data_IF_443226722462
#
_entry.id   IF_443226722462
#
_cell.length_a   1.000
_cell.length_b   1.000
_cell.length_c   1.000
_cell.angle_alpha   90.00
_cell.angle_beta   90.00
_cell.angle_gamma   90.00
#
_symmetry.space_group_name_H-M   'P 1'
#
loop_
_entity.id
_entity.type
_entity.pdbx_description
1 polymer ?
#
# COMPACT_ATOMS: atom_id res chain seq x y z
N UNK A 1 22.14 -4.33 -14.27
CA UNK A 1 22.83 -3.48 -13.28
C UNK A 1 21.48 -2.79 -12.44
N UNK A 2 20.79 -2.55 -13.42
CA UNK A 2 19.15 -1.77 -12.65
C UNK A 2 18.26 -2.72 -11.74
N UNK A 3 18.10 -3.78 -12.02
CA UNK A 3 17.38 -4.51 -11.08
C UNK A 3 18.15 -5.01 -9.37
N UNK A 4 19.40 -4.39 -9.47
CA UNK A 4 20.21 -4.17 -7.88
C UNK A 4 19.80 -3.34 -7.24
N UNK A 5 19.85 -1.54 -8.29
CA UNK A 5 19.32 -0.73 -7.60
C UNK A 5 18.35 -0.74 -7.04
N UNK A 6 17.62 -1.30 -7.86
CA UNK A 6 15.57 -1.45 -7.44
C UNK A 6 15.79 -1.95 -6.03
N UNK A 7 16.10 -3.45 -5.90
CA UNK A 7 15.91 -3.72 -4.82
C UNK A 7 17.11 -3.03 -3.53
N UNK A 8 17.98 -2.37 -4.16
CA UNK A 8 18.43 -1.88 -3.04
C UNK A 8 17.95 -0.55 -2.40
N UNK A 9 16.82 0.03 -3.21
CA UNK A 9 15.81 1.56 -2.71
C UNK A 9 15.17 0.76 -2.03
N UNK A 10 14.35 -0.18 -2.81
CA UNK A 10 12.93 -1.24 -1.91
C UNK A 10 13.66 -1.02 -0.43
N UNK A 11 14.67 -2.03 -0.65
CA UNK A 11 15.27 -2.27 1.14
C UNK A 11 15.28 -1.31 1.93
N UNK A 12 15.91 -0.02 1.54
CA UNK A 12 16.03 1.49 2.40
C UNK A 12 14.47 2.04 2.24
N UNK A 13 13.51 1.86 1.66
CA UNK A 13 11.93 1.77 1.89
C UNK A 13 11.80 1.15 3.47
N UNK A 14 11.60 -0.28 3.45
CA UNK A 14 11.29 -1.09 4.85
C UNK A 14 12.01 -0.82 5.47
N UNK A 15 13.50 -0.78 5.49
CA UNK A 15 14.30 -0.02 6.85
C UNK A 15 13.95 1.13 7.12
N UNK A 16 13.24 2.08 6.37
CA UNK A 16 12.79 3.44 7.23
C UNK A 16 11.51 2.86 7.95
N UNK A 17 10.78 2.07 7.40
CA UNK A 17 9.41 1.85 8.07
C UNK A 17 9.50 1.07 9.58
N UNK A 18 10.51 -0.17 9.54
CA UNK A 18 10.81 -0.88 10.62
C UNK A 18 11.73 0.30 11.55
N UNK A 19 12.34 1.47 11.11
CA UNK A 19 12.90 2.61 12.57
C UNK A 19 11.45 3.49 12.72
N UNK A 20 10.71 3.78 11.71
CA UNK A 20 10.06 4.61 12.26
C UNK A 20 8.48 3.47 13.11
N UNK A 21 8.30 2.40 13.48
CA UNK A 21 7.89 1.64 14.00
C UNK A 21 8.53 0.91 15.29
N UNK A 22 9.93 1.37 15.46
CA UNK A 22 10.79 1.37 16.72
C UNK A 22 11.55 -0.04 16.21
N UNK A 23 11.66 -0.45 15.20
CA UNK A 23 12.45 -2.03 14.92
C UNK A 23 14.12 -1.53 14.87
N UNK A 24 14.95 -1.41 15.59
CA UNK A 24 16.29 -0.83 15.67
C UNK A 24 17.64 -2.25 15.37
N UNK A 25 18.25 -1.74 14.71
CA UNK A 25 19.65 -3.04 13.95
C UNK A 25 19.24 -4.14 13.17
N UNK A 26 18.85 -3.91 12.04
CA UNK A 26 19.08 -4.38 10.65
C UNK A 26 19.61 -3.53 9.69
N UNK A 27 21.16 -3.86 9.50
CA UNK A 27 21.98 -3.84 8.45
C UNK A 27 22.00 -4.46 7.19
N UNK A 28 20.98 -3.97 6.25
CA UNK A 28 21.53 -4.23 4.62
C UNK A 28 21.06 -5.67 4.65
N UNK A 29 20.65 -5.80 3.35
CA UNK A 29 19.65 -6.69 2.32
C UNK A 29 20.94 -8.46 2.32
N UNK A 30 21.95 -8.26 2.90
CA UNK A 30 22.65 -9.92 3.29
C UNK A 30 22.38 -10.38 4.57
N UNK A 31 21.74 -9.90 5.46
CA UNK A 31 21.14 -10.64 6.43
C UNK A 31 19.86 -11.50 6.51
N UNK A 32 19.30 -11.28 5.46
CA UNK A 32 18.13 -11.70 5.11
C UNK A 32 17.73 -13.18 4.20
N UNK A 33 18.15 -14.21 4.99
CA UNK A 33 18.20 -15.64 4.41
C UNK A 33 16.53 -16.07 5.71
N UNK A 34 15.95 -17.07 5.14
CA UNK A 34 15.30 -17.55 6.05
C UNK A 34 15.63 -18.32 6.97
N UNK A 35 17.14 -18.80 6.67
CA UNK A 35 18.34 -19.92 7.78
C UNK A 35 18.41 -18.40 8.53
N UNK A 36 18.84 -16.99 8.34
CA UNK A 36 19.08 -16.38 9.29
C UNK A 36 18.25 -16.27 10.37
N UNK A 37 19.09 -16.00 11.34
CA UNK A 37 18.35 -16.01 12.81
C UNK A 37 17.65 -14.97 12.98
N UNK A 38 18.58 -13.92 12.74
CA UNK A 38 18.00 -12.44 12.99
C UNK A 38 17.08 -11.70 11.97
N UNK A 39 16.32 -12.33 11.06
CA UNK A 39 15.16 -12.21 9.93
C UNK A 39 14.02 -13.00 10.44
N UNK A 40 14.48 -14.36 11.25
CA UNK A 40 13.63 -15.19 12.22
C UNK A 40 12.82 -13.99 13.16
N UNK A 41 13.95 -13.54 13.87
CA UNK A 41 13.55 -12.49 14.87
C UNK A 41 13.13 -11.42 14.71
N UNK A 42 13.36 -10.94 13.53
CA UNK A 42 12.39 -9.72 13.55
C UNK A 42 10.55 -10.29 13.15
N UNK A 43 10.65 -11.52 12.03
CA UNK A 43 9.48 -11.55 12.02
C UNK A 43 8.32 -12.10 13.01
N UNK A 44 9.16 -12.77 14.22
CA UNK A 44 8.95 -13.16 15.19
C UNK A 44 8.26 -12.01 16.38
N UNK A 45 9.45 -11.05 15.95
CA UNK A 45 8.66 -9.53 17.24
C UNK A 45 7.90 -9.34 16.52
N UNK A 46 7.73 -8.96 14.99
CA UNK A 46 6.75 -8.46 14.63
C UNK A 46 5.36 -9.03 14.59
N UNK A 47 5.35 -10.51 14.43
CA UNK A 47 4.30 -10.77 14.78
C UNK A 47 3.68 -10.87 16.33
N UNK A 48 4.48 -11.31 17.04
CA UNK A 48 4.09 -10.93 18.79
C UNK A 48 3.40 -9.82 18.80
N UNK A 49 4.22 -8.33 18.24
CA UNK A 49 3.16 -7.46 18.14
C UNK A 49 1.53 -7.39 17.74
N UNK A 50 1.86 -7.69 16.52
CA UNK A 50 0.33 -7.91 16.12
C UNK A 50 -0.76 -8.79 16.75
N UNK A 51 -0.15 -9.90 17.48
CA UNK A 51 -0.66 -10.19 18.70
C UNK A 51 -1.21 -9.71 19.63
N UNK A 52 0.02 -8.89 20.54
CA UNK A 52 -0.54 -7.92 20.99
C UNK A 52 -2.01 -7.03 20.96
N UNK A 53 -1.48 -6.72 19.95
CA UNK A 53 -2.54 -5.75 19.23
C UNK A 53 -3.85 -5.92 19.07
N UNK A 54 -4.34 -7.87 19.35
CA UNK A 54 -5.44 -7.74 18.82
C UNK A 54 -5.50 -8.24 17.17
N UNK A 55 -5.03 -7.88 16.44
CA UNK A 55 -5.30 -8.23 14.91
C UNK A 55 -5.27 -9.40 14.96
N UNK A 56 -4.95 -10.75 15.51
CA UNK A 56 -5.19 -12.14 15.00
C UNK A 56 -6.78 -12.45 16.13
N UNK A 57 -7.84 -11.92 15.61
CA UNK A 57 -8.74 -11.86 16.23
C UNK A 57 -9.88 -13.27 16.03
N UNK A 58 -9.42 -14.46 15.78
CA UNK A 58 -10.50 -15.31 15.65
C UNK A 58 -9.99 -16.67 15.89
N UNK A 59 -9.08 -16.61 16.81
CA UNK A 59 -8.56 -18.75 17.25
C UNK A 59 -8.05 -18.48 18.53
N UNK A 60 -8.56 -17.97 19.52
CA UNK A 60 -8.99 -17.50 21.43
C UNK A 60 -9.18 -19.10 21.48
N UNK A 61 -10.03 -19.92 20.77
CA UNK A 61 -10.33 -21.35 21.21
C UNK A 61 -9.55 -22.06 20.62
N UNK A 62 -8.68 -22.80 19.27
CA UNK A 62 -7.87 -23.85 19.13
C UNK A 62 -6.98 -22.74 18.85
N UNK A 63 -5.92 -22.54 19.55
CA UNK A 63 -4.43 -23.75 19.35
C UNK A 63 -3.57 -23.18 18.05
N UNK A 64 -4.14 -21.92 17.37
CA UNK A 64 -2.85 -21.13 16.90
C UNK A 64 -1.68 -20.61 17.70
N UNK A 65 -0.87 -21.32 17.98
CA UNK A 65 0.75 -20.83 18.34
C UNK A 65 1.33 -19.77 17.67
N UNK A 66 1.47 -18.34 18.38
CA UNK A 66 1.86 -17.41 17.76
C UNK A 66 3.41 -17.90 17.45
N UNK A 67 4.12 -17.11 16.61
CA UNK A 67 5.49 -17.47 15.91
C UNK A 67 6.45 -16.89 17.34
N UNK A 68 6.78 -17.95 17.67
CA UNK A 68 7.57 -18.12 18.86
C UNK A 68 9.10 -17.60 18.89
N UNK A 69 8.83 -16.70 19.93
CA UNK A 69 9.80 -15.19 20.04
C UNK A 69 11.11 -16.27 20.87
N UNK A 70 11.44 -17.61 20.77
CA UNK A 70 11.93 -18.47 21.33
C UNK A 70 13.77 -18.18 20.66
N UNK A 71 14.54 -18.27 21.53
CA UNK A 71 15.89 -17.51 21.32
C UNK A 71 16.93 -17.74 20.04
N UNK A 72 16.53 -18.32 18.74
CA UNK A 72 16.92 -18.56 18.30
C UNK A 72 16.84 -19.93 17.51
N UNK A 73 16.27 -20.97 18.10
CA UNK A 73 16.80 -22.81 18.42
C UNK A 73 15.21 -23.23 17.74
N UNK A 74 14.35 -22.02 17.40
CA UNK A 74 13.04 -22.56 16.06
C UNK A 74 13.65 -23.31 15.22
N UNK A 75 13.50 -24.16 14.54
CA UNK A 75 14.47 -25.16 12.92
C UNK A 75 13.55 -24.32 12.02
N UNK A 76 14.24 -24.17 11.17
CA UNK A 76 13.66 -23.49 9.78
C UNK A 76 12.35 -23.97 9.22
N UNK A 77 12.09 -25.31 9.07
CA UNK A 77 10.58 -25.67 8.56
C UNK A 77 9.69 -25.52 10.00
N UNK A 78 9.83 -25.17 11.30
CA UNK A 78 8.55 -24.95 12.03
C UNK A 78 8.50 -23.32 11.72
N UNK A 79 9.27 -22.50 11.81
CA UNK A 79 9.47 -20.84 11.77
C UNK A 79 8.69 -20.80 10.57
N UNK A 80 8.38 -21.72 9.23
CA UNK A 80 7.71 -21.11 7.98
C UNK A 80 6.17 -21.99 7.97
N UNK A 81 6.03 -23.07 9.00
CA UNK A 81 4.75 -23.79 9.40
C UNK A 81 4.17 -22.39 10.20
N UNK A 82 4.43 -21.96 11.07
CA UNK A 82 4.11 -21.06 11.87
C UNK A 82 3.76 -19.52 11.04
N UNK A 83 4.79 -19.29 10.20
CA UNK A 83 4.29 -18.27 9.17
C UNK A 83 3.48 -18.35 8.42
N UNK A 84 3.41 -19.49 7.87
CA UNK A 84 2.46 -19.48 7.00
C UNK A 84 1.04 -19.32 7.69
N UNK A 85 1.14 -20.39 8.96
CA UNK A 85 -0.23 -19.70 9.66
C UNK A 85 -0.55 -18.23 9.61
N UNK A 86 0.45 -17.54 10.36
CA UNK A 86 -0.04 -16.05 10.47
C UNK A 86 -0.77 -15.37 9.47
N UNK A 87 0.25 -15.58 8.32
CA UNK A 87 0.17 -15.17 7.03
C UNK A 87 -1.70 -15.75 6.68
N UNK A 88 -1.93 -16.27 6.51
CA UNK A 88 -3.25 -16.78 6.57
C UNK A 88 -4.22 -16.33 7.56
N UNK A 89 -4.35 -16.21 8.75
CA UNK A 89 -4.79 -15.32 9.92
C UNK A 89 -5.13 -13.80 9.52
N UNK A 90 -3.56 -13.34 9.27
CA UNK A 90 -3.99 -11.92 8.35
C UNK A 90 -4.50 -11.81 6.83
N UNK A 91 -4.73 -12.74 6.38
CA UNK A 91 -5.59 -12.91 5.30
C UNK A 91 -4.49 -12.14 4.60
N UNK A 92 -3.41 -12.74 4.30
CA UNK A 92 -2.03 -12.00 3.07
C UNK A 92 -2.60 -12.17 1.52
N UNK A 93 -2.75 -11.34 0.93
CA UNK A 93 -2.86 -11.09 -0.42
C UNK A 93 -1.90 -11.49 -1.74
N UNK A 94 -0.78 -11.91 -1.16
CA UNK A 94 0.50 -12.18 -1.67
C UNK A 94 0.20 -14.06 -1.71
N UNK A 95 0.10 -14.46 -3.25
CA UNK A 95 0.06 -16.00 -3.47
C UNK A 95 1.71 -16.24 -2.93
N UNK A 96 2.55 -16.22 -3.69
CA UNK A 96 3.78 -16.70 -3.75
C UNK A 96 4.23 -16.95 -2.01
N UNK A 97 3.48 -15.92 -1.10
CA UNK A 97 4.06 -15.99 0.59
C UNK A 97 2.69 -17.30 0.89
N UNK A 98 1.46 -17.17 0.40
CA UNK A 98 0.68 -17.78 0.92
C UNK A 98 0.52 -19.52 0.45
N UNK A 99 1.29 -19.70 -0.40
CA UNK A 99 1.41 -20.79 -1.44
C UNK A 99 2.20 -21.76 -0.83
N UNK A 100 1.53 -23.32 -1.25
CA UNK A 100 2.44 -24.27 -0.37
C UNK A 100 3.71 -24.65 -0.48
N UNK A 101 4.80 -23.74 -0.84
CA UNK A 101 6.01 -23.70 -0.82
C UNK A 101 6.68 -22.62 -0.63
N UNK A 102 6.19 -21.73 0.52
CA UNK A 102 6.41 -20.45 1.39
C UNK A 102 7.82 -20.50 1.36
N UNK A 103 9.04 -21.55 1.93
CA UNK A 103 10.11 -22.36 2.08
C UNK A 103 11.33 -21.80 1.22
N UNK A 104 10.77 -21.86 -0.27
CA UNK A 104 12.10 -21.94 -1.84
C UNK A 104 11.42 -20.31 -1.72
N UNK A 105 10.29 -19.68 -2.04
CA UNK A 105 9.94 -19.09 -2.44
C UNK A 105 10.17 -17.48 -1.72
N UNK A 106 10.71 -17.64 -0.20
CA UNK A 106 11.25 -16.79 0.73
C UNK A 106 13.06 -16.84 0.51
N UNK A 107 13.36 -17.93 -0.28
CA UNK A 107 14.91 -17.49 -0.78
C UNK A 107 15.30 -16.23 -1.76
N UNK A 108 13.65 -15.97 -2.45
CA UNK A 108 13.92 -14.53 -3.24
C UNK A 108 13.80 -13.58 -2.32
N UNK A 109 14.92 -12.94 -2.63
CA UNK A 109 15.00 -11.14 -2.18
C UNK A 109 13.69 -10.43 -2.04
N UNK A 110 13.30 -10.16 -2.76
CA UNK A 110 12.03 -9.42 -3.40
C UNK A 110 10.71 -10.01 -2.74
N UNK A 111 10.00 -11.39 -2.19
CA UNK A 111 9.54 -12.29 -1.83
C UNK A 111 9.98 -11.62 -0.14
N UNK A 112 10.76 -11.95 0.57
CA UNK A 112 11.00 -11.08 1.67
C UNK A 112 10.89 -9.84 1.87
N UNK A 113 11.06 -8.96 0.70
CA UNK A 113 10.99 -7.59 1.07
C UNK A 113 9.32 -7.49 0.84
N UNK A 114 8.68 -8.02 0.11
CA UNK A 114 7.10 -8.30 0.29
C UNK A 114 6.32 -8.70 1.38
N UNK A 115 7.05 -9.31 2.32
CA UNK A 115 7.00 -9.98 3.70
C UNK A 115 7.04 -9.17 4.87
N UNK A 116 8.17 -8.49 4.18
CA UNK A 116 8.69 -7.45 5.98
C UNK A 116 7.79 -6.27 5.15
N UNK A 117 7.48 -5.74 4.37
CA UNK A 117 5.91 -4.21 4.04
C UNK A 117 4.94 -5.09 4.51
N UNK A 118 4.31 -6.21 3.87
CA UNK A 118 2.96 -7.05 4.43
C UNK A 118 3.05 -6.99 6.44
N UNK A 119 4.06 -7.24 6.81
CA UNK A 119 3.90 -7.06 8.14
C UNK A 119 4.14 -6.18 9.09
N UNK A 120 4.89 -4.70 8.56
CA UNK A 120 4.51 -3.30 8.59
C UNK A 120 3.66 -3.10 8.30
N UNK A 121 2.91 -3.04 7.31
CA UNK A 121 1.47 -2.68 6.74
C UNK A 121 1.05 -3.09 7.96
N UNK A 122 0.67 -4.30 8.38
CA UNK A 122 0.02 -4.65 9.00
C UNK A 122 -0.09 -4.57 10.77
N UNK A 123 1.11 -4.27 10.93
CA UNK A 123 1.91 -3.63 12.48
C UNK A 123 0.95 -2.19 12.78
N UNK A 124 1.44 -1.45 11.47
CA UNK A 124 1.01 0.45 11.40
C UNK A 124 -0.31 0.40 11.44
N UNK A 125 -1.48 -0.87 10.81
CA UNK A 125 -2.84 -0.45 10.45
C UNK A 125 -3.40 -1.02 12.03
N UNK A 126 -3.01 -2.15 12.69
CA UNK A 126 -3.19 -2.73 13.89
C UNK A 126 -3.08 -1.84 15.33
N UNK A 127 -2.18 -0.68 15.15
CA UNK A 127 -2.20 0.25 15.79
C UNK A 127 -2.95 1.42 15.80
N UNK A 128 -2.87 1.97 14.72
CA UNK A 128 -4.12 2.82 14.22
C UNK A 128 -5.51 2.36 14.49
N UNK A 129 -5.81 1.20 14.27
CA UNK A 129 -7.32 0.66 14.48
C UNK A 129 -7.37 0.44 16.12
N UNK A 130 -6.34 0.74 17.04
CA UNK A 130 -6.36 0.10 18.87
C UNK A 130 -6.15 1.71 19.34
N UNK A 131 -5.88 3.01 18.40
CA UNK A 131 -5.81 4.01 18.66
C UNK A 131 -7.78 4.49 18.59
N UNK A 132 -7.78 4.11 17.20
CA UNK A 132 -9.43 4.22 16.86
C UNK A 132 -10.09 3.53 18.19
N UNK A 133 -9.88 2.66 18.32
CA UNK A 133 -10.42 1.81 19.20
C UNK A 133 -11.13 2.53 20.95
N UNK A 134 -9.70 3.68 21.35
CA UNK A 134 -9.56 4.40 22.44
C UNK A 134 -10.13 5.67 22.36
N UNK A 135 -10.46 6.31 20.41
CA UNK A 135 -11.34 7.12 20.27
C UNK A 135 -12.49 7.32 20.07
N UNK A 136 -12.95 6.01 20.41
CA UNK A 136 -14.55 5.76 20.36
C UNK A 136 -14.76 5.24 21.48
N UNK A 137 -15.51 6.16 22.13
CA UNK A 137 -16.47 5.89 23.76
C UNK A 137 -17.51 5.32 22.97
N UNK A 138 -17.48 3.72 23.37
CA UNK A 138 -18.23 2.95 23.20
C UNK A 138 -18.92 3.03 24.80
N UNK A 139 -19.93 3.65 25.40
CA UNK A 139 -20.23 3.68 26.73
C UNK A 139 -20.46 2.29 27.30
N UNK A 140 -20.09 1.14 28.13
CA UNK A 140 -20.26 0.36 28.83
C UNK A 140 -18.55 -0.24 30.03
N UNK A 141 -18.26 0.24 30.22
CA UNK A 141 -18.28 -0.32 32.02
C UNK A 141 -16.74 -1.14 32.17
N UNK A 142 -15.61 -0.17 32.31
CA UNK A 142 -15.02 -0.74 33.80
C UNK A 142 -14.37 0.05 34.10
N UNK A 143 -13.88 0.61 35.30
CA UNK A 143 -14.64 0.83 37.19
C UNK A 143 -13.41 0.15 37.67
N UNK A 144 -12.48 1.24 37.63
CA UNK A 144 -11.35 1.48 38.13
C UNK A 144 -11.23 2.77 38.85
N UNK A 145 -10.94 3.64 40.27
CA UNK A 145 -11.11 5.04 40.31
C UNK A 145 -9.30 5.72 39.90
N UNK A 146 -9.66 7.16 39.57
CA UNK A 146 -8.73 7.75 39.69
C UNK A 146 -8.55 9.44 39.32
N UNK A 147 -8.60 10.27 39.85
CA UNK A 147 -9.43 11.71 39.56
C UNK A 147 -8.10 12.66 38.54
N UNK A 148 -8.00 11.84 37.54
CA UNK A 148 -6.97 12.33 36.73
C UNK A 148 -7.69 11.96 35.26
N UNK A 149 -8.68 11.48 34.99
CA UNK A 149 -9.30 11.21 33.60
C UNK A 149 -9.94 12.68 32.97
N UNK A 150 -10.31 13.71 33.75
CA UNK A 150 -10.73 14.87 33.62
C UNK A 150 -10.05 16.18 32.26
N UNK A 151 -8.53 16.12 32.94
CA UNK A 151 -7.95 16.35 32.18
C UNK A 151 -7.18 16.12 31.09
N UNK A 152 -7.45 14.84 30.27
CA UNK A 152 -7.13 13.97 28.83
C UNK A 152 -7.70 14.65 27.92
N UNK A 153 -9.19 14.77 28.45
CA UNK A 153 -10.29 14.87 27.14
C UNK A 153 -10.55 16.50 27.38
N UNK A 154 -9.92 17.11 28.39
CA UNK A 154 -10.07 18.44 27.72
C UNK A 154 -8.96 18.93 26.85
N UNK A 155 -7.64 18.80 27.25
CA UNK A 155 -6.58 18.72 26.00
C UNK A 155 -6.96 17.84 25.03
N UNK A 156 -7.60 17.11 24.28
CA UNK A 156 -7.80 16.71 23.29
C UNK A 156 -9.28 17.53 22.56
N UNK A 157 -10.24 18.04 23.32
CA UNK A 157 -10.88 19.26 22.59
C UNK A 157 -9.76 20.37 22.40
N UNK A 158 -8.86 20.79 23.22
CA UNK A 158 -8.37 22.34 22.95
C UNK A 158 -7.12 21.78 22.00
N UNK A 159 -6.66 20.27 21.47
CA UNK A 159 -6.25 20.20 20.40
C UNK A 159 -6.88 19.65 19.17
N UNK A 160 -8.71 19.67 19.20
CA UNK A 160 -9.48 19.59 17.76
C UNK A 160 -9.76 21.21 17.79
N UNK A 161 -9.94 21.96 18.95
CA UNK A 161 -10.52 23.08 18.52
C UNK A 161 -8.71 23.91 17.91
N UNK A 162 -7.72 23.94 17.83
CA UNK A 162 -6.41 23.88 17.23
C UNK A 162 -6.75 23.39 15.60
N UNK A 163 -6.97 22.39 15.69
CA UNK A 163 -7.25 21.72 14.14
C UNK A 163 -8.03 22.54 13.27
N UNK A 164 -9.28 22.53 13.85
CA UNK A 164 -9.88 23.97 13.25
C UNK A 164 -9.91 25.08 13.27
N UNK A 165 -8.32 25.65 13.53
CA UNK A 165 -7.98 26.95 13.09
C UNK A 165 -8.85 27.55 14.70
N UNK A 166 -9.51 27.32 15.51
CA UNK A 166 -10.66 28.46 16.42
C UNK A 166 -9.23 28.74 17.98
N UNK A 167 -9.76 30.07 18.23
CA UNK A 167 -9.21 30.51 18.85
C UNK A 167 -8.57 29.66 20.25
N UNK A 168 -7.38 29.49 21.00
CA UNK A 168 -7.15 28.74 21.73
C UNK A 168 -7.86 28.96 23.47
N UNK A 169 -8.67 27.98 23.88
CA UNK A 169 -9.21 28.69 25.30
C UNK A 169 -8.73 28.81 25.75
N UNK A 170 -9.06 29.82 27.46
CA UNK A 170 -8.30 29.96 28.63
C UNK A 170 -7.89 28.73 29.37
N UNK A 171 -6.51 28.48 30.10
CA UNK A 171 -6.40 27.85 30.97
C UNK A 171 -7.69 27.43 31.78
N UNK A 172 -7.98 26.43 32.29
CA UNK A 172 -9.32 26.03 33.21
C UNK A 172 -10.96 26.34 32.84
N UNK A 173 -10.75 26.27 31.47
CA UNK A 173 -12.01 26.26 31.02
C UNK A 173 -12.63 25.12 31.14
N UNK A 174 -13.68 24.90 31.75
CA UNK A 174 -14.48 23.45 31.70
C UNK A 174 -14.79 23.02 30.79
N UNK A 175 -14.59 21.80 30.59
CA UNK A 175 -14.98 20.74 29.43
C UNK A 175 -16.35 21.19 29.11
N UNK A 176 -17.52 21.40 29.49
CA UNK A 176 -18.96 21.58 28.90
C UNK A 176 -18.78 22.98 28.49
N UNK A 177 -18.09 24.16 28.63
CA UNK A 177 -17.85 25.08 27.53
C UNK A 177 -17.00 25.28 26.29
N UNK A 178 -15.92 24.45 26.36
CA UNK A 178 -15.22 23.62 25.21
C UNK A 178 -16.46 23.56 24.04
N UNK A 179 -16.98 21.99 24.79
CA UNK A 179 -17.93 21.03 23.98
C UNK A 179 -19.26 22.23 23.26
N UNK A 180 -19.79 23.17 24.24
CA UNK A 180 -20.68 24.32 23.76
C UNK A 180 -19.78 25.35 22.56
N UNK A 181 -18.65 25.51 22.55
CA UNK A 181 -18.08 26.34 21.84
C UNK A 181 -17.50 25.78 20.15
N UNK A 182 -17.43 23.75 20.25
CA UNK A 182 -17.16 23.49 19.16
C UNK A 182 -18.47 23.15 18.71
N UNK A 183 -19.51 22.84 19.44
CA UNK A 183 -20.75 23.07 18.85
C UNK A 183 -21.59 24.20 17.99
N UNK A 184 -21.04 24.97 19.17
CA UNK A 184 -21.79 26.47 18.20
C UNK A 184 -20.82 27.64 17.20
N UNK A 185 -19.77 26.80 16.55
CA UNK A 185 -19.33 26.75 15.48
C UNK A 185 -19.81 26.15 14.10
N UNK A 186 -20.61 26.98 13.67
CA UNK A 186 -20.92 27.47 12.08
C UNK A 186 -19.59 26.84 11.53
N UNK A 187 -18.38 26.54 11.58
CA UNK A 187 -17.54 25.86 10.67
C UNK A 187 -17.27 24.35 11.21
N UNK A 188 -17.95 23.80 11.97
CA UNK A 188 -17.56 22.42 11.86
C UNK A 188 -18.81 21.86 10.97
N UNK A 189 -20.29 22.51 11.18
CA UNK A 189 -20.83 22.01 9.47
C UNK A 189 -20.29 22.14 8.25
N UNK A 190 -19.91 23.10 8.30
CA UNK A 190 -18.84 23.25 6.80
C UNK A 190 -18.26 22.66 6.53
N UNK A 191 -17.34 22.13 7.45
CA UNK A 191 -16.14 21.09 7.77
C UNK A 191 -16.87 19.62 7.12
N UNK A 192 -17.64 19.32 7.49
CA UNK A 192 -18.38 18.21 8.02
C UNK A 192 -19.04 18.28 6.18
N UNK A 193 -19.99 19.39 5.68
CA UNK A 193 -20.24 19.23 4.86
C UNK A 193 -19.83 18.69 3.07
N UNK A 194 -18.49 19.94 3.69
CA UNK A 194 -17.33 19.61 2.24
C UNK A 194 -16.72 18.19 2.47
N UNK A 195 -16.21 17.57 3.46
CA UNK A 195 -15.91 16.33 3.45
C UNK A 195 -17.13 15.21 3.12
N UNK A 196 -17.86 15.50 3.31
CA UNK A 196 -18.93 14.80 2.54
C UNK A 196 -19.39 14.87 1.21
N UNK A 197 -18.82 15.98 1.07
CA UNK A 197 -19.04 16.27 -0.47
C UNK A 197 -17.48 15.78 -1.46
N UNK A 198 -16.61 15.85 -0.83
CA UNK A 198 -15.70 14.88 -1.08
C UNK A 198 -15.67 13.33 -1.36
N UNK A 199 -16.19 13.07 -0.26
CA UNK A 199 -16.39 11.71 -0.10
C UNK A 199 -17.67 11.11 -1.31
N UNK A 200 -18.40 11.82 -1.40
CA UNK A 200 -19.77 11.79 -2.59
C UNK A 200 -18.92 11.68 -3.73
N UNK A 201 -18.17 12.83 -3.98
CA UNK A 201 -17.42 13.01 -5.09
C UNK A 201 -16.16 11.62 -5.84
N UNK A 202 -15.90 11.66 -4.50
CA UNK A 202 -14.53 10.09 -4.69
C UNK A 202 -15.44 8.77 -4.68
N UNK A 203 -16.44 8.74 -4.46
CA UNK A 203 -17.18 7.79 -4.51
C UNK A 203 -18.13 7.68 -5.85
N UNK A 204 -18.39 8.33 -6.15
CA UNK A 204 -19.02 8.66 -7.47
C UNK A 204 -17.94 8.11 -8.49
N UNK A 205 -16.80 8.96 -8.62
CA UNK A 205 -15.51 8.43 -9.18
C UNK A 205 -14.89 7.49 -9.56
N UNK A 206 -15.15 6.82 -8.07
CA UNK A 206 -14.62 5.48 -8.57
C UNK A 206 -15.63 4.15 -8.70
N UNK A 207 -16.88 4.50 -8.51
CA UNK A 207 -18.04 3.47 -9.30
C UNK A 207 -18.29 3.91 -10.25
N UNK A 208 -18.20 4.79 -11.07
CA UNK A 208 -17.86 5.57 -12.90
C UNK A 208 -16.92 4.74 -13.25
N UNK A 209 -15.54 4.65 -12.66
CA UNK A 209 -14.61 4.15 -13.13
C UNK A 209 -14.50 2.47 -13.05
N UNK A 210 -15.08 1.76 -12.05
CA UNK A 210 -15.77 0.34 -11.71
C UNK A 210 -16.59 0.26 -13.11
N UNK A 211 -17.81 0.63 -13.55
CA UNK A 211 -18.69 0.79 -14.29
C UNK A 211 -18.03 0.69 -15.73
N UNK A 212 -17.22 1.75 -16.16
CA UNK A 212 -16.52 2.03 -17.35
C UNK A 212 -15.96 0.37 -17.58
N UNK A 213 -14.63 0.25 -16.60
CA UNK A 213 -14.24 -1.46 -16.63
C UNK A 213 -14.83 -1.41 -17.07
N UNK A 214 -15.90 -2.35 -16.06
CA UNK A 214 -17.16 -3.85 -16.71
C UNK A 214 -17.53 -3.22 -17.78
N UNK A 215 -17.65 -2.33 -18.60
CA UNK A 215 -18.35 -2.09 -19.84
C UNK A 215 -16.99 -1.96 -20.78
N UNK A 216 -16.14 -1.98 -20.51
CA UNK A 216 -15.02 -2.13 -21.62
C UNK A 216 -15.11 -3.94 -21.87
N UNK A 217 -15.16 -4.60 -20.98
CA UNK A 217 -15.57 -6.24 -21.44
C UNK A 217 -16.38 -6.47 -22.06
N UNK A 218 -17.53 -5.52 -22.39
CA UNK A 218 -18.42 -5.69 -22.91
C UNK A 218 -19.22 -4.73 -24.68
N UNK A 219 -17.58 -4.71 -24.44
CA UNK A 219 -17.20 -3.46 -25.81
C UNK A 219 -17.25 -4.38 -27.19
N UNK A 220 -16.96 -5.65 -26.98
CA UNK A 220 -17.06 -6.73 -28.00
C UNK A 220 -18.53 -6.60 -28.18
N UNK A 221 -19.08 -6.65 -27.30
CA UNK A 221 -20.56 -7.34 -27.32
C UNK A 221 -21.29 -6.14 -27.85
N UNK A 222 -21.27 -5.05 -27.35
CA UNK A 222 -21.77 -3.81 -28.26
C UNK A 222 -21.38 -3.55 -29.39
N UNK A 223 -19.86 -3.60 -29.83
CA UNK A 223 -19.64 -3.14 -30.80
C UNK A 223 -19.81 -4.47 -32.07
N UNK A 224 -20.40 -5.31 -31.11
CA UNK A 224 -20.84 -6.45 -32.77
C UNK A 224 -22.25 -6.13 -33.41
N UNK A 225 -23.11 -5.58 -31.99
CA UNK A 225 -24.37 -4.86 -32.66
C UNK A 225 -24.14 -3.80 -33.16
N UNK A 226 -23.37 -2.97 -32.86
CA UNK A 226 -23.49 -1.22 -33.07
C UNK A 226 -22.38 -1.16 -35.10
N UNK A 227 -21.57 -2.37 -35.16
CA UNK A 227 -20.73 -1.54 -35.84
C UNK A 227 -20.33 -3.46 -36.62
N UNK A 228 -21.21 -4.11 -36.70
CA UNK A 228 -20.70 -5.61 -37.18
C UNK A 228 -19.69 -6.60 -36.31
N UNK A 229 -19.40 -7.71 -37.16
CA UNK A 229 -17.96 -8.35 -36.74
C UNK A 229 -16.98 -7.66 -36.94
N UNK A 230 -16.14 -6.81 -36.02
CA UNK A 230 -15.40 -6.10 -36.02
C UNK A 230 -14.05 -7.27 -36.22
N UNK A 231 -13.17 -7.08 -37.10
CA UNK A 231 -11.60 -7.73 -38.10
C UNK A 231 -11.33 -7.65 -36.32
N UNK A 232 -10.61 -8.37 -35.91
CA UNK A 232 -9.75 -8.99 -35.26
C UNK A 232 -8.29 -7.58 -35.57
N UNK A 233 -8.11 -6.89 -34.61
CA UNK A 233 -7.47 -5.96 -34.59
C UNK A 233 -6.28 -5.88 -34.04
N UNK A 234 -5.89 -6.84 -33.41
CA UNK A 234 -4.75 -7.20 -32.55
C UNK A 234 -4.39 -8.73 -32.53
N UNK A 235 -4.12 -9.62 -33.83
CA UNK A 235 -3.35 -11.17 -34.04
C UNK A 235 -2.56 -11.26 -32.20
N UNK A 236 -2.92 -12.54 -32.12
CA UNK A 236 -1.92 -13.31 -30.69
C UNK A 236 -0.93 -13.20 -31.07
N UNK A 237 0.06 -12.57 -29.98
CA UNK A 237 1.45 -11.87 -30.45
C UNK A 237 2.62 -12.88 -30.99
N UNK A 238 1.84 -13.97 -30.84
CA UNK A 238 2.71 -15.14 -31.71
C UNK A 238 2.86 -15.17 -32.94
N UNK A 239 1.43 -14.67 -33.53
CA UNK A 239 1.25 -14.60 -35.08
C UNK A 239 1.24 -13.72 -35.92
N UNK A 240 2.28 -12.76 -35.55
CA UNK A 240 2.79 -11.25 -35.82
C UNK A 240 4.18 -11.29 -35.87
N UNK A 241 4.58 -12.10 -36.98
CA UNK A 241 5.49 -11.50 -37.73
C UNK A 241 5.89 -10.22 -38.75
N UNK A 242 6.40 -9.39 -37.82
CA UNK A 242 7.13 -8.56 -38.19
C UNK A 242 7.38 -8.63 -39.38
N UNK A 243 7.08 -8.16 -40.63
CA UNK A 243 7.97 -8.13 -41.95
C UNK A 243 9.67 -7.29 -41.91
N UNK A 244 10.43 -7.66 -41.41
CA UNK A 244 11.87 -6.81 -41.64
C UNK A 244 12.18 -6.27 -43.18
N UNK A 245 12.22 -5.07 -42.65
CA UNK A 245 12.71 -3.81 -43.86
C UNK A 245 14.44 -4.38 -43.92
N UNK A 246 14.14 -4.64 -45.45
CA UNK A 246 15.54 -4.55 -46.35
C UNK A 246 16.11 -3.12 -46.29
N UNK A 247 17.12 -3.03 -45.39
CA UNK A 247 18.05 -2.15 -45.29
C UNK A 247 18.99 -2.22 -46.72
N UNK A 248 19.15 -1.46 -47.54
CA UNK A 248 19.32 -1.54 -48.85
C UNK A 248 21.05 0.25 -48.13
N UNK A 249 22.08 -0.65 -48.61
CA UNK A 249 23.44 -0.02 -48.23
C UNK A 249 24.01 1.61 -49.20
N UNK A 250 23.58 2.32 -48.25
CA UNK A 250 24.12 3.93 -49.11
C UNK A 250 25.19 4.03 -49.96
N UNK A 251 25.53 3.17 -50.08
CA UNK A 251 27.36 2.90 -50.89
C UNK A 251 27.41 2.23 -51.96
N UNK A 252 26.47 1.50 -52.74
CA UNK A 252 26.40 1.49 -54.17
C UNK A 252 25.47 2.17 -54.97
N UNK A 253 26.13 3.55 -55.24
CA UNK A 253 25.75 4.01 -56.69
C UNK A 253 27.16 5.10 -56.54
N UNK A 254 27.81 5.08 -57.12
CA UNK A 254 28.67 5.77 -57.88
C UNK A 254 29.39 5.34 -58.92
N UNK A 255 28.24 5.78 -60.24
CA UNK A 255 28.59 4.97 -61.69
C UNK A 255 27.78 5.97 -62.36
N UNK A 256 27.93 7.15 -63.09
CA UNK A 256 27.92 7.79 -64.45
C UNK A 256 26.44 7.98 -64.72
N UNK A 257 26.30 9.58 -64.99
CA UNK A 257 26.02 10.45 -65.80
C UNK A 257 24.71 10.46 -66.22
N UNK A 258 23.94 11.42 -65.85
CA UNK A 258 23.24 12.13 -66.71
C UNK A 258 22.39 13.66 -66.33
N UNK A 259 22.84 14.83 -66.91
CA UNK A 259 22.28 16.07 -67.43
C UNK A 259 20.52 15.85 -66.29
N UNK A 260 19.86 16.82 -65.71
CA UNK A 260 18.56 17.49 -65.73
C UNK A 260 19.09 18.84 -65.00
N UNK A 261 18.65 19.68 -65.80
CA UNK A 261 18.57 21.16 -65.02
C UNK A 261 17.42 21.38 -64.91
N UNK A 262 17.04 21.85 -63.31
CA UNK A 262 15.81 22.94 -63.17
C UNK A 262 16.39 23.75 -62.09
N UNK A 263 16.27 25.07 -62.41
CA UNK A 263 15.96 25.93 -61.86
C UNK A 263 14.18 25.91 -60.85
N UNK A 264 14.18 26.61 -59.67
CA UNK A 264 13.28 27.45 -59.43
C UNK A 264 12.74 27.38 -58.03
N UNK A 265 13.24 28.59 -56.94
CA UNK A 265 13.61 30.08 -56.91
C UNK A 265 13.25 30.33 -55.56
N UNK A 266 14.35 31.21 -55.13
CA UNK A 266 14.56 31.76 -53.68
C UNK A 266 13.40 32.92 -53.44
N UNK A 267 12.58 32.20 -52.61
CA UNK A 267 11.58 33.54 -51.51
C UNK A 267 12.17 33.85 -50.52
N UNK A 268 12.77 34.94 -50.39
CA UNK A 268 13.15 36.31 -49.72
C UNK A 268 11.62 36.65 -48.97
N UNK A 269 12.02 37.12 -47.61
CA UNK A 269 11.24 37.60 -46.61
C UNK A 269 11.40 39.16 -46.67
N UNK A 270 10.64 40.02 -46.59
CA UNK A 270 10.75 41.28 -46.32
C UNK A 270 9.10 41.28 -46.28
#
# INVERSE_FOLDING_TARGET
>A
MEGAEAEEREWAAVARDLLALGYEGFSGSASLGTSCPDFRALCARLAAELATLGALERQREEGTEALSAGDGSVPEEEFLRQLAGLLRELHCPDRKLCGGNCGTSLREPGVRLRLLRFLCSEVQAARLLRLQSRLDPSPEQSGVEGAEEGSGLVQEMVLTLQALGLPRPMPGTPASQLLRDLHAKEALESLYQSLRDQYCCRRCLLLKRLDLTTSAFHWSDRAEVLMGSVPDRGGRPNELEAPMPSWQSRREDRGGQKAGRQCWGRKKKK
#
